data_IF_699337958270
#
_entry.id   IF_699337958270
#
_cell.length_a   1.000
_cell.length_b   1.000
_cell.length_c   1.000
_cell.angle_alpha   90.00
_cell.angle_beta   90.00
_cell.angle_gamma   90.00
#
_symmetry.space_group_name_H-M   'P 1'
#
loop_
_entity.id
_entity.type
_entity.pdbx_description
1 polymer ?
#
# COMPACT_ATOMS: atom_id res chain seq x y z
N UNK A 1 10.63 -13.87 12.85
CA UNK A 1 9.90 -13.14 12.49
C UNK A 1 10.12 -11.92 11.93
N UNK A 2 9.70 -12.12 10.66
CA UNK A 2 10.16 -10.95 9.27
C UNK A 2 8.65 -9.71 9.29
N UNK A 3 9.32 -8.94 8.19
CA UNK A 3 8.20 -7.72 7.93
C UNK A 3 6.86 -8.31 7.58
N UNK A 4 5.88 -7.64 8.47
CA UNK A 4 4.37 -8.07 7.97
C UNK A 4 4.15 -7.84 6.86
N UNK A 5 4.23 -6.57 5.95
CA UNK A 5 4.01 -5.98 4.76
C UNK A 5 5.85 -5.05 4.43
N UNK A 6 6.14 -5.51 3.43
CA UNK A 6 7.42 -5.23 2.75
C UNK A 6 6.70 -4.00 1.21
N UNK A 7 7.32 -2.57 1.33
CA UNK A 7 7.48 -1.96 -0.04
C UNK A 7 8.78 -1.56 -0.79
N UNK A 8 8.60 -2.36 -1.60
CA UNK A 8 10.13 -2.27 -2.52
C UNK A 8 9.53 -0.99 -3.46
N UNK A 9 10.45 0.29 -3.76
CA UNK A 9 10.01 1.19 -4.83
C UNK A 9 11.47 1.40 -5.45
N UNK A 10 11.41 1.47 -6.58
CA UNK A 10 12.29 2.44 -7.83
C UNK A 10 11.93 3.70 -8.03
N UNK A 11 12.52 4.75 -8.55
CA UNK A 11 12.43 5.82 -9.02
C UNK A 11 13.06 6.11 -10.38
N UNK A 12 12.44 6.66 -11.64
CA UNK A 12 13.26 6.27 -12.91
C UNK A 12 12.86 7.81 -13.32
N UNK A 13 13.97 8.69 -13.41
CA UNK A 13 13.90 9.89 -13.40
C UNK A 13 11.74 10.35 -12.46
N UNK A 14 11.36 11.00 -13.15
CA UNK A 14 10.11 11.16 -12.17
C UNK A 14 8.71 10.21 -12.07
N UNK A 15 9.26 8.89 -12.75
CA UNK A 15 8.27 7.76 -12.85
C UNK A 15 8.83 6.89 -11.42
N UNK A 16 7.57 6.61 -10.70
CA UNK A 16 7.64 5.85 -9.58
C UNK A 16 7.54 4.26 -10.11
N UNK A 17 7.66 3.08 -9.35
CA UNK A 17 6.87 1.89 -9.64
C UNK A 17 7.41 1.18 -8.31
N UNK A 18 6.09 0.46 -7.73
CA UNK A 18 6.25 0.41 -6.47
C UNK A 18 5.78 -1.24 -6.53
N UNK A 19 6.39 -2.26 -5.65
CA UNK A 19 5.89 -3.17 -5.33
C UNK A 19 5.41 -3.40 -3.78
N UNK A 20 4.52 -3.70 -3.39
CA UNK A 20 4.18 -4.77 -2.59
C UNK A 20 3.93 -5.55 -1.72
N UNK A 21 3.98 -6.35 -0.77
CA UNK A 21 3.96 -7.30 -0.13
C UNK A 21 3.40 -7.64 0.82
N UNK A 22 2.50 -8.69 1.31
CA UNK A 22 2.24 -8.77 3.07
C UNK A 22 2.32 -10.69 3.46
N UNK A 23 2.60 -10.51 4.35
CA UNK A 23 1.99 -11.94 4.83
C UNK A 23 0.37 -12.11 4.80
N UNK A 24 0.20 -13.35 4.46
CA UNK A 24 -1.06 -13.72 4.24
C UNK A 24 -1.94 -13.69 5.54
N UNK A 25 -1.11 -14.08 6.47
CA UNK A 25 -1.72 -13.80 8.21
C UNK A 25 -2.04 -12.01 8.46
N UNK A 26 -1.31 -11.03 7.99
CA UNK A 26 -1.74 -9.85 8.07
C UNK A 26 -3.34 -9.18 7.16
N UNK A 27 -3.15 -10.15 6.13
CA UNK A 27 -4.72 -9.92 5.23
C UNK A 27 -6.18 -10.37 6.26
N UNK A 28 -5.45 -11.87 6.79
CA UNK A 28 -6.79 -12.50 7.57
C UNK A 28 -7.04 -11.69 9.09
N UNK A 29 -5.98 -11.14 9.73
CA UNK A 29 -6.07 -10.56 10.86
C UNK A 29 -6.78 -8.90 10.81
N UNK A 30 -6.00 -8.39 9.43
CA UNK A 30 -6.32 -6.87 9.84
C UNK A 30 -7.44 -6.82 8.58
N UNK A 31 -7.99 -7.93 7.54
CA UNK A 31 -8.76 -7.23 6.55
C UNK A 31 -8.28 -6.57 5.34
N UNK A 32 -6.96 -5.73 5.22
CA UNK A 32 -6.69 -4.42 4.89
C UNK A 32 -5.75 -5.25 3.55
N UNK A 33 -6.52 -4.99 2.66
CA UNK A 33 -6.36 -5.34 0.89
C UNK A 33 -5.28 -5.08 0.35
N UNK A 34 -3.92 -4.77 0.29
CA UNK A 34 -3.16 -4.35 -0.62
C UNK A 34 -3.32 -3.78 -1.77
N UNK A 35 -3.98 -4.35 -2.96
CA UNK A 35 -4.70 -4.00 -4.13
C UNK A 35 -5.33 -2.66 -3.83
N UNK A 36 -6.54 -2.60 -3.21
CA UNK A 36 -7.88 -2.12 -3.10
C UNK A 36 -8.01 -1.15 -2.10
N UNK A 37 -6.79 -1.45 -1.09
CA UNK A 37 -6.83 -0.17 -0.15
C UNK A 37 -5.69 0.52 0.09
N UNK A 38 -4.34 0.10 -0.45
CA UNK A 38 -3.54 0.54 -0.88
C UNK A 38 -3.15 0.99 -2.04
N UNK A 39 -2.73 -0.28 -2.87
CA UNK A 39 -2.03 0.26 -4.31
C UNK A 39 -2.80 1.52 -5.46
N UNK A 40 -4.13 1.23 -5.20
CA UNK A 40 -4.85 1.58 -6.25
C UNK A 40 -5.23 3.08 -5.88
N UNK A 41 -5.49 3.54 -4.49
CA UNK A 41 -5.19 5.12 -3.81
C UNK A 41 -3.84 5.58 -3.85
N UNK A 42 -3.04 4.86 -4.12
CA UNK A 42 -1.78 5.40 -4.13
C UNK A 42 -0.88 5.96 -5.63
N UNK A 43 -1.67 4.70 -6.78
CA UNK A 43 -1.67 5.27 -8.06
C UNK A 43 -2.11 6.51 -8.59
N UNK A 44 -3.66 6.48 -8.11
CA UNK A 44 -4.59 7.34 -8.67
C UNK A 44 -4.12 8.83 -7.69
N UNK A 45 -3.74 8.34 -6.30
CA UNK A 45 -2.84 10.24 -6.17
C UNK A 45 -1.34 10.33 -6.54
N UNK A 46 -0.63 9.39 -7.56
CA UNK A 46 0.30 9.69 -7.74
C UNK A 46 0.40 9.94 -9.32
N UNK A 47 -0.65 10.01 -9.82
CA UNK A 47 -1.30 10.02 -11.09
C UNK A 47 -0.87 9.04 -11.84
N UNK A 48 -1.52 7.72 -11.55
CA UNK A 48 -0.65 6.56 -12.42
C UNK A 48 -1.66 5.55 -12.23
N UNK A 49 -1.70 4.33 -12.00
CA UNK A 49 -2.06 3.11 -11.88
C UNK A 49 -1.87 2.26 -10.66
N UNK A 50 -2.53 1.56 -10.05
CA UNK A 50 -2.54 0.75 -8.83
C UNK A 50 -3.36 -0.82 -8.52
N UNK A 51 -3.15 -1.49 -8.02
CA UNK A 51 -3.64 -2.86 -8.28
C UNK A 51 -3.23 -3.90 -8.08
N UNK A 52 -3.67 -5.15 -7.82
CA UNK A 52 -3.58 -6.51 -7.71
C UNK A 52 -4.24 -7.10 -6.21
N UNK A 53 -3.52 -7.95 -5.56
CA UNK A 53 -4.05 -9.03 -4.89
C UNK A 53 -4.40 -8.24 -3.41
N UNK A 54 -4.63 -9.33 -2.41
CA UNK A 54 -5.11 -9.10 -0.79
C UNK A 54 -3.72 -8.76 0.08
N UNK A 55 -2.78 -9.76 -0.95
CA UNK A 55 -1.05 -10.24 -0.01
C UNK A 55 0.41 -9.32 -0.76
N UNK A 56 -0.40 -9.32 -2.15
CA UNK A 56 0.51 -8.74 -3.11
C UNK A 56 -0.28 -7.93 -3.93
N UNK A 57 0.74 -6.13 -4.64
CA UNK A 57 -0.22 -5.51 -5.01
C UNK A 57 1.19 -4.50 -5.70
N UNK A 58 0.57 -3.64 -6.55
CA UNK A 58 1.79 -2.77 -7.07
C UNK A 58 0.91 -1.58 -7.53
N UNK A 59 1.71 -0.30 -8.10
CA UNK A 59 1.26 0.90 -8.66
C UNK A 59 2.44 1.18 -9.27
N UNK A 60 2.30 2.12 -10.30
CA UNK A 60 3.09 3.11 -11.03
C UNK A 60 2.41 4.63 -10.93
N UNK A 61 3.57 5.65 -11.12
CA UNK A 61 3.01 6.95 -10.51
C UNK A 61 3.98 7.96 -11.39
N UNK A 62 3.74 9.15 -11.00
CA UNK A 62 4.39 10.42 -11.16
C UNK A 62 4.98 11.06 -10.13
N UNK A 63 6.26 10.86 -9.42
CA UNK A 63 6.67 12.08 -7.97
C UNK A 63 7.79 11.54 -7.72
N UNK A 64 8.01 12.10 -6.39
CA UNK A 64 9.34 11.34 -5.55
C UNK A 64 8.43 10.35 -4.68
N UNK A 65 9.41 9.41 -4.34
CA UNK A 65 9.58 7.87 -3.39
C UNK A 65 9.18 8.47 -2.27
N UNK A 66 9.70 9.10 -1.25
CA UNK A 66 9.26 9.46 0.00
C UNK A 66 8.17 9.84 0.22
N UNK A 67 7.23 10.76 -0.67
CA UNK A 67 5.97 11.56 -0.86
C UNK A 67 5.52 10.29 -0.95
N UNK A 68 5.37 9.21 -1.93
CA UNK A 68 4.72 7.60 -2.11
C UNK A 68 4.99 7.12 -0.55
N UNK A 69 6.07 6.84 -0.01
CA UNK A 69 6.21 6.38 1.44
C UNK A 69 5.26 7.01 2.44
N UNK A 70 5.49 8.41 2.44
CA UNK A 70 4.51 8.97 3.69
C UNK A 70 2.97 8.91 3.13
N UNK A 71 2.33 9.11 2.42
CA UNK A 71 1.45 8.73 2.08
C UNK A 71 0.67 6.93 2.23
N UNK A 72 1.67 5.73 1.76
CA UNK A 72 1.46 5.09 2.22
C UNK A 72 1.13 4.09 3.56
N UNK A 73 1.92 5.28 4.01
CA UNK A 73 1.99 5.00 5.74
C UNK A 73 0.90 5.78 6.81
N UNK A 74 0.03 6.51 6.11
CA UNK A 74 -0.93 7.33 6.02
C UNK A 74 -2.43 6.31 5.77
N UNK A 75 -2.16 5.85 4.72
CA UNK A 75 -3.41 5.66 4.49
C UNK A 75 -3.45 3.38 5.11
N UNK A 76 -2.51 3.19 5.42
CA UNK A 76 -2.15 1.57 6.67
C UNK A 76 -2.45 2.02 7.64
N UNK A 77 -2.04 3.31 8.18
CA UNK A 77 -3.14 4.05 9.77
C UNK A 77 -4.37 4.77 9.51
N UNK A 78 -4.51 5.39 8.64
CA UNK A 78 -6.25 5.18 8.47
C UNK A 78 -7.36 3.87 8.60
N UNK A 79 -6.86 3.02 7.18
CA UNK A 79 -7.28 1.66 7.37
C UNK A 79 -7.47 0.89 8.74
N UNK A 80 -6.10 0.83 9.03
CA UNK A 80 -6.02 -0.11 10.44
C UNK A 80 -7.35 0.64 11.93
N UNK A 81 -6.60 1.70 11.98
CA UNK A 81 -7.72 2.27 12.71
C UNK A 81 -8.97 2.08 12.59
N UNK A 82 -9.61 1.93 11.37
CA UNK A 82 -11.21 1.37 10.96
C UNK A 82 -11.59 0.56 11.75
N UNK A 83 -10.54 -0.44 11.25
CA UNK A 83 -10.95 -2.20 11.74
C UNK A 83 -11.19 -2.35 13.39
N UNK A 84 -10.20 -1.56 13.95
CA UNK A 84 -10.73 -1.59 15.10
C UNK A 84 -11.90 -1.22 16.08
N UNK A 85 -12.69 -0.24 15.41
CA UNK A 85 -14.04 0.13 15.66
C UNK A 85 -15.09 -0.67 15.31
N UNK A 86 -15.05 -1.68 15.85
CA UNK A 86 -15.86 -3.06 15.22
C UNK A 86 -15.93 -3.40 16.77
N UNK A 87 -15.33 -3.41 18.06
CA UNK A 87 -15.85 -3.98 19.34
C UNK A 87 -15.92 -2.73 19.98
N UNK A 88 -17.52 -2.74 19.76
CA UNK A 88 -18.12 -2.35 21.56
C UNK A 88 -19.16 -2.66 20.83
#
# INVERSE_FOLDING_TARGET
MGAHLALVGGQKNDNLQISIRSDPEFYKETGFHLGKDLAKPLGEYFHGMGGGHSTAAGMNGIGDFEAVVKRAIRLIRENLKKGNRHSN
#
